data_IF_885754528122
#
_entry.id   IF_885754528122
#
_cell.length_a   1.000
_cell.length_b   1.000
_cell.length_c   1.000
_cell.angle_alpha   90.00
_cell.angle_beta   90.00
_cell.angle_gamma   90.00
#
_symmetry.space_group_name_H-M   'P 1'
#
loop_
_entity.id
_entity.type
_entity.pdbx_description
1 polymer ?
#
# COMPACT_ATOMS: atom_id res chain seq x y z
N UNK A 1 0.11 27.11 7.41
CA UNK A 1 0.86 25.51 6.52
C UNK A 1 -0.06 25.13 7.87
N UNK A 2 -0.84 23.67 7.64
CA UNK A 2 -1.43 22.79 8.86
C UNK A 2 -0.58 22.11 9.14
N UNK A 3 -0.81 22.31 10.84
CA UNK A 3 -0.24 21.64 11.99
C UNK A 3 -0.85 20.79 12.52
N UNK A 4 -0.87 19.47 12.51
CA UNK A 4 -1.74 18.39 13.19
C UNK A 4 -1.31 18.64 14.96
N UNK A 5 -0.31 18.66 15.33
CA UNK A 5 0.27 18.51 16.57
C UNK A 5 -0.23 19.74 17.16
N UNK A 6 -0.33 20.86 16.80
CA UNK A 6 -1.04 22.09 17.31
C UNK A 6 -2.82 22.03 16.96
N UNK A 7 -3.45 21.39 16.32
CA UNK A 7 -4.79 21.22 16.09
C UNK A 7 -5.19 22.26 14.82
N UNK A 8 -4.19 22.80 14.46
CA UNK A 8 -3.91 24.03 13.15
C UNK A 8 -4.51 23.35 11.78
N UNK A 9 -5.55 23.26 11.19
CA UNK A 9 -6.03 22.67 10.28
C UNK A 9 -6.28 23.77 9.41
N UNK A 10 -5.93 23.97 8.26
CA UNK A 10 -5.89 24.57 6.75
C UNK A 10 -6.91 23.55 5.72
N UNK A 11 -7.87 23.49 5.80
CA UNK A 11 -8.88 23.21 4.65
C UNK A 11 -8.89 24.16 3.55
N UNK A 12 -7.81 24.18 3.13
CA UNK A 12 -7.92 25.05 1.26
C UNK A 12 -8.74 23.97 0.32
N UNK A 13 -9.23 24.28 -0.90
CA UNK A 13 -9.90 23.75 -1.85
C UNK A 13 -8.90 22.84 -2.62
N UNK A 14 -7.34 22.86 -2.26
CA UNK A 14 -6.78 22.32 -3.16
C UNK A 14 -6.22 21.28 -1.71
N UNK A 15 -6.84 21.08 -0.99
CA UNK A 15 -6.58 20.21 -0.12
C UNK A 15 -7.70 19.18 -0.53
N UNK A 16 -8.95 19.64 -0.78
CA UNK A 16 -10.24 18.22 -0.55
C UNK A 16 -10.03 17.84 -2.23
N UNK A 17 -9.04 18.97 -3.41
CA UNK A 17 -9.02 18.17 -4.68
C UNK A 17 -7.53 16.96 -4.14
N UNK A 18 -6.66 17.42 -3.56
CA UNK A 18 -6.18 15.95 -2.76
C UNK A 18 -6.48 15.01 -2.50
N UNK A 19 -7.42 15.30 -1.51
CA UNK A 19 -8.11 14.18 -0.90
C UNK A 19 -8.68 13.16 -2.19
N UNK A 20 -8.93 13.64 -2.67
CA UNK A 20 -10.82 13.30 -3.86
C UNK A 20 -9.57 12.27 -4.38
N UNK A 21 -8.90 13.37 -5.04
CA UNK A 21 -7.85 12.32 -6.08
C UNK A 21 -7.19 11.36 -5.59
N UNK A 22 -6.67 11.33 -4.31
CA UNK A 22 -6.34 10.12 -3.41
C UNK A 22 -7.53 9.21 -3.31
N UNK A 23 -7.96 9.29 -2.90
CA UNK A 23 -9.21 8.52 -2.81
C UNK A 23 -9.90 7.62 -3.47
N UNK A 24 -9.88 8.15 -5.23
CA UNK A 24 -10.14 7.58 -6.70
C UNK A 24 -8.86 7.09 -6.98
N UNK A 25 -7.70 7.17 -6.98
CA UNK A 25 -6.48 6.56 -6.72
C UNK A 25 -6.23 5.20 -6.30
N UNK A 26 -6.24 5.52 -4.50
CA UNK A 26 -6.23 4.15 -3.87
C UNK A 26 -7.50 3.11 -4.33
N UNK A 27 -8.60 3.41 -4.70
CA UNK A 27 -9.42 2.50 -5.21
C UNK A 27 -9.24 1.74 -6.54
N UNK A 28 -8.70 2.53 -7.71
CA UNK A 28 -8.33 2.19 -8.71
C UNK A 28 -7.03 0.94 -8.41
N UNK A 29 -5.93 1.11 -7.60
CA UNK A 29 -5.07 0.29 -7.07
C UNK A 29 -5.36 -0.70 -6.32
N UNK A 30 -6.11 -0.97 -5.56
CA UNK A 30 -7.32 -2.08 -5.05
C UNK A 30 -7.47 -2.81 -6.00
N UNK A 31 -8.18 -2.05 -6.94
CA UNK A 31 -8.32 -2.96 -8.64
C UNK A 31 -7.24 -3.80 -9.41
N UNK A 32 -6.64 -2.87 -9.18
CA UNK A 32 -5.08 -3.31 -10.08
C UNK A 32 -4.71 -4.85 -8.92
N UNK A 33 -4.22 -4.51 -7.91
CA UNK A 33 -3.80 -5.43 -7.00
C UNK A 33 -5.12 -6.69 -6.97
N UNK A 34 -6.29 -6.71 -6.97
CA UNK A 34 -6.83 -7.48 -6.64
C UNK A 34 -6.72 -8.91 -7.88
N UNK A 35 -7.04 -7.71 -9.21
CA UNK A 35 -6.96 -8.54 -10.80
C UNK A 35 -5.11 -8.98 -11.15
N UNK A 36 -4.07 -8.51 -10.38
CA UNK A 36 -3.15 -8.76 -10.57
C UNK A 36 -2.92 -10.40 -9.68
N UNK A 37 -3.49 -10.04 -8.18
CA UNK A 37 -3.29 -11.94 -7.47
C UNK A 37 -4.20 -12.87 -8.31
N UNK A 38 -5.36 -12.62 -8.79
CA UNK A 38 -5.88 -13.07 -9.69
C UNK A 38 -5.16 -13.87 -10.61
N UNK A 39 -4.60 -13.27 -11.73
CA UNK A 39 -4.07 -13.52 -12.65
C UNK A 39 -2.65 -14.54 -12.03
N UNK A 40 -1.85 -14.12 -11.10
CA UNK A 40 -1.37 -14.98 -10.23
C UNK A 40 -1.63 -16.03 -9.98
N UNK A 41 -2.49 -16.59 -9.58
CA UNK A 41 -3.34 -17.52 -9.07
C UNK A 41 -3.60 -17.98 -10.11
N UNK A 42 -3.92 -17.40 -10.97
CA UNK A 42 -4.70 -18.16 -12.24
C UNK A 42 -3.32 -18.95 -13.16
N UNK A 43 -2.54 -18.72 -13.17
CA UNK A 43 -1.34 -18.75 -14.33
C UNK A 43 -0.88 -20.05 -13.19
N UNK A 44 -0.31 -20.08 -11.86
CA UNK A 44 -0.05 -21.09 -11.40
C UNK A 44 -0.87 -22.45 -11.52
N UNK A 45 -2.36 -21.93 -11.57
CA UNK A 45 -3.15 -23.33 -11.56
C UNK A 45 -3.29 -23.75 -12.95
N UNK A 46 -2.76 -22.99 -14.16
CA UNK A 46 -2.95 -23.45 -15.53
C UNK A 46 -1.32 -23.89 -15.88
N UNK A 47 -0.45 -23.74 -15.23
CA UNK A 47 0.93 -24.22 -15.19
C UNK A 47 0.95 -25.78 -14.77
N UNK A 48 0.13 -26.06 -13.46
CA UNK A 48 -0.14 -27.37 -12.74
C UNK A 48 -0.92 -28.31 -13.58
N UNK A 49 -1.85 -27.28 -13.77
CA UNK A 49 -3.07 -28.29 -14.73
C UNK A 49 -2.55 -29.18 -16.02
N UNK A 50 -1.52 -28.30 -16.72
CA UNK A 50 -0.88 -28.78 -18.44
C UNK A 50 0.12 -29.84 -17.68
N UNK A 51 0.64 -30.03 -17.05
CA UNK A 51 1.64 -30.46 -16.31
C UNK A 51 1.33 -31.69 -15.64
N UNK A 52 -0.37 -31.97 -14.98
CA UNK A 52 -0.47 -33.48 -14.40
C UNK A 52 -1.10 -34.34 -15.44
N UNK A 53 -1.20 -33.99 -16.31
CA UNK A 53 -2.11 -34.69 -17.65
C UNK A 53 -3.40 -34.96 -17.12
N UNK A 54 -3.99 -33.97 -16.51
CA UNK A 54 -5.49 -34.27 -15.96
C UNK A 54 -6.31 -34.50 -16.85
N UNK A 55 -7.12 -35.35 -17.11
CA UNK A 55 -8.03 -35.86 -17.87
C UNK A 55 -8.81 -34.95 -18.27
N UNK A 56 -9.14 -33.75 -17.72
CA UNK A 56 -10.00 -33.17 -17.38
C UNK A 56 -9.88 -31.57 -19.20
N UNK A 57 -8.80 -31.91 -19.48
CA UNK A 57 -9.08 -31.77 -20.83
C UNK A 57 -9.68 -32.19 -21.76
N UNK A 58 -10.80 -32.35 -21.65
CA UNK A 58 -11.60 -33.20 -22.57
C UNK A 58 -11.26 -32.45 -24.10
N UNK A 59 -11.04 -33.27 -25.05
CA UNK A 59 -10.76 -33.80 -26.31
C UNK A 59 -11.14 -32.50 -27.14
N UNK A 60 -10.76 -31.35 -27.11
CA UNK A 60 -10.89 -30.43 -28.32
C UNK A 60 -9.55 -29.29 -28.67
N UNK A 61 -9.87 -29.34 -30.04
CA UNK A 61 -8.45 -29.04 -30.62
C UNK A 61 -7.54 -27.74 -30.08
N UNK A 62 -8.50 -26.76 -29.52
CA UNK A 62 -8.19 -25.50 -28.89
C UNK A 62 -7.17 -26.37 -27.33
N UNK A 63 -7.84 -27.17 -26.71
CA UNK A 63 -6.80 -27.64 -25.20
C UNK A 63 -5.22 -28.30 -25.75
N UNK A 64 -4.81 -28.93 -27.01
CA UNK A 64 -3.70 -29.38 -27.58
C UNK A 64 -2.94 -28.14 -27.69
N UNK A 65 -3.80 -27.06 -28.65
CA UNK A 65 -2.17 -26.05 -28.34
C UNK A 65 -1.89 -25.08 -27.18
N UNK A 66 -2.69 -25.18 -26.16
CA UNK A 66 -2.59 -24.79 -24.72
C UNK A 66 -1.68 -25.79 -24.30
N UNK A 67 -2.03 -26.82 -24.26
CA UNK A 67 -0.44 -27.82 -23.58
C UNK A 67 0.42 -27.79 -24.51
N UNK A 68 0.46 -27.61 -25.73
CA UNK A 68 1.83 -27.22 -26.01
C UNK A 68 2.75 -26.20 -25.99
N UNK A 69 1.97 -25.03 -25.97
CA UNK A 69 2.41 -23.96 -25.27
C UNK A 69 2.87 -23.92 -23.55
N UNK A 70 2.16 -24.59 -23.12
CA UNK A 70 2.24 -24.65 -21.54
C UNK A 70 3.83 -25.41 -21.31
N UNK A 71 3.95 -26.77 -22.24
CA UNK A 71 4.94 -27.43 -21.90
C UNK A 71 6.26 -26.61 -22.48
N UNK A 72 6.26 -26.25 -23.50
CA UNK A 72 7.15 -25.42 -23.78
C UNK A 72 7.72 -24.29 -23.01
N UNK A 73 6.50 -23.51 -22.04
CA UNK A 73 6.83 -22.43 -21.59
C UNK A 73 7.71 -23.04 -20.01
N UNK A 74 7.32 -24.19 -19.66
CA UNK A 74 8.10 -24.92 -18.72
C UNK A 74 9.47 -25.80 -19.02
N UNK A 75 9.64 -25.83 -20.47
CA UNK A 75 10.99 -25.78 -20.68
C UNK A 75 11.94 -25.29 -20.76
N UNK A 76 11.19 -24.00 -21.05
CA UNK A 76 12.10 -22.52 -20.71
C UNK A 76 12.17 -22.02 -19.23
N UNK A 77 12.82 -21.00 -19.07
CA UNK A 77 12.98 -20.60 -17.15
C UNK A 77 11.80 -20.19 -16.92
N UNK A 78 10.67 -20.24 -17.43
CA UNK A 78 9.36 -19.44 -17.06
C UNK A 78 8.36 -20.83 -16.02
N UNK A 79 8.97 -21.93 -16.02
CA UNK A 79 8.08 -22.65 -15.11
C UNK A 79 7.62 -22.52 -13.49
N UNK A 80 7.84 -21.33 -13.27
CA UNK A 80 7.59 -20.60 -11.97
C UNK A 80 6.71 -19.63 -12.49
N UNK A 81 5.45 -19.31 -11.20
CA UNK A 81 5.17 -17.45 -10.78
C UNK A 81 6.47 -16.83 -10.91
N UNK A 82 7.64 -17.18 -10.29
CA UNK A 82 8.29 -16.02 -9.99
C UNK A 82 9.24 -15.84 -11.28
N UNK A 83 9.68 -16.64 -11.63
CA UNK A 83 10.60 -16.92 -12.90
C UNK A 83 9.53 -16.07 -13.97
N UNK A 84 8.05 -16.00 -14.27
CA UNK A 84 7.01 -15.17 -15.46
C UNK A 84 7.23 -13.80 -14.80
N UNK A 85 7.05 -13.57 -13.34
CA UNK A 85 6.63 -12.80 -12.55
C UNK A 85 8.08 -11.49 -12.87
N UNK A 86 9.38 -12.16 -12.73
CA UNK A 86 10.55 -11.45 -13.55
C UNK A 86 10.64 -11.13 -15.12
N UNK A 87 10.23 -11.90 -15.52
CA UNK A 87 9.78 -11.69 -17.32
C UNK A 87 8.95 -9.99 -17.40
N UNK A 88 7.97 -10.45 -16.34
CA UNK A 88 7.28 -8.82 -16.68
C UNK A 88 8.13 -8.05 -16.07
N UNK A 89 8.58 -7.85 -15.17
CA UNK A 89 9.31 -6.92 -14.86
C UNK A 89 10.20 -6.36 -16.14
N UNK A 90 10.16 -7.50 -16.85
CA UNK A 90 11.45 -6.57 -18.04
C UNK A 90 10.66 -5.76 -19.16
N UNK A 91 9.42 -6.04 -19.03
CA UNK A 91 8.00 -5.11 -19.95
C UNK A 91 8.54 -3.74 -20.14
N UNK A 92 8.51 -2.80 -21.09
CA UNK A 92 9.33 -1.88 -21.32
C UNK A 92 8.73 -0.37 -20.73
N UNK A 93 7.43 -1.05 -19.99
CA UNK A 93 6.42 0.18 -19.10
C UNK A 93 6.97 -0.09 -17.58
N UNK A 94 7.60 -1.64 -17.10
CA UNK A 94 8.00 -1.41 -15.97
C UNK A 94 9.32 -1.25 -15.70
N UNK A 95 9.83 -1.39 -16.62
CA UNK A 95 11.37 -1.19 -16.86
C UNK A 95 11.37 0.08 -17.19
N UNK A 96 12.43 1.13 -16.26
CA UNK A 96 12.60 2.52 -16.82
C UNK A 96 11.66 3.22 -17.61
N UNK A 97 10.58 3.41 -16.45
CA UNK A 97 9.63 4.41 -16.44
C UNK A 97 9.53 5.24 -16.71
N UNK A 98 9.05 6.58 -15.71
CA UNK A 98 9.28 7.92 -15.93
C UNK A 98 10.69 8.19 -15.24
N UNK A 99 11.36 9.55 -15.65
CA UNK A 99 12.66 10.01 -15.35
C UNK A 99 12.17 10.19 -13.88
N UNK A 100 13.07 9.50 -12.97
CA UNK A 100 13.08 9.88 -11.39
C UNK A 100 11.87 9.20 -10.55
N UNK A 101 11.12 7.76 -11.55
CA UNK A 101 10.58 7.20 -10.75
C UNK A 101 11.16 5.31 -10.88
N UNK A 102 10.71 4.91 -10.20
CA UNK A 102 11.00 3.38 -9.43
C UNK A 102 10.68 2.42 -10.40
N UNK A 103 11.21 1.45 -10.67
CA UNK A 103 11.22 0.28 -11.57
C UNK A 103 10.39 -0.06 -11.08
N UNK A 104 9.43 -0.55 -11.41
CA UNK A 104 8.08 -2.15 -10.87
C UNK A 104 8.18 -3.37 -10.64
N UNK A 105 8.58 -4.17 -9.77
CA UNK A 105 9.24 -5.17 -9.29
C UNK A 105 7.98 -5.91 -8.69
N UNK A 106 7.17 -6.85 -9.53
CA UNK A 106 6.19 -7.82 -9.18
C UNK A 106 7.02 -9.01 -8.18
N UNK A 107 8.05 -9.24 -7.73
CA UNK A 107 8.80 -10.59 -6.86
C UNK A 107 9.07 -9.84 -5.79
N UNK A 108 9.20 -9.04 -5.25
CA UNK A 108 9.14 -8.18 -3.89
C UNK A 108 7.48 -7.66 -3.50
N UNK A 109 7.63 -8.56 -2.68
CA UNK A 109 6.22 -8.59 -1.67
C UNK A 109 6.62 -8.34 -0.65
N UNK A 110 7.97 -8.34 -0.25
CA UNK A 110 8.81 -8.50 1.57
C UNK A 110 8.87 -7.06 2.04
N UNK A 111 8.64 -5.63 1.54
CA UNK A 111 8.67 -4.62 1.59
C UNK A 111 7.16 -4.44 1.87
N UNK A 112 7.28 -3.98 3.12
CA UNK A 112 6.09 -2.76 3.51
C UNK A 112 5.67 -1.71 2.65
N UNK A 113 6.31 -1.53 1.27
CA UNK A 113 5.51 -0.32 0.12
C UNK A 113 6.14 -1.19 -0.97
N UNK A 114 5.40 -2.27 -1.18
CA UNK A 114 5.31 -3.20 -2.50
C UNK A 114 4.77 -2.07 -3.71
N UNK A 115 4.84 -2.65 -5.13
CA UNK A 115 4.16 -1.97 -6.10
C UNK A 115 2.91 -1.30 -6.08
N UNK A 116 2.02 -2.01 -5.28
CA UNK A 116 0.38 -1.08 -4.93
C UNK A 116 0.21 -0.55 -3.51
N UNK A 117 1.47 0.02 -3.08
CA UNK A 117 1.53 0.79 -1.98
C UNK A 117 1.10 2.38 -2.32
N UNK A 118 0.00 2.94 -1.87
CA UNK A 118 -0.25 4.33 -1.87
C UNK A 118 1.37 5.24 -2.09
N UNK A 119 0.51 5.84 -2.92
CA UNK A 119 1.39 7.32 -3.41
C UNK A 119 2.17 8.35 -2.35
N UNK A 120 3.39 8.73 -2.42
CA UNK A 120 4.17 9.85 -1.26
C UNK A 120 3.26 10.47 -1.22
N UNK A 121 2.43 11.20 -1.99
CA UNK A 121 1.86 12.54 -2.40
C UNK A 121 0.13 11.99 -1.48
N UNK A 122 -0.20 10.98 -1.59
CA UNK A 122 -1.07 10.19 -0.76
C UNK A 122 -0.93 9.93 0.87
N UNK A 123 0.24 10.28 1.44
CA UNK A 123 0.42 10.00 2.82
C UNK A 123 -0.01 11.19 3.81
N UNK A 124 -0.26 10.85 5.24
CA UNK A 124 -0.61 11.76 6.01
C UNK A 124 0.05 12.85 5.78
N UNK A 125 -0.11 13.92 6.46
CA UNK A 125 0.77 15.37 6.25
C UNK A 125 1.21 14.91 7.56
N UNK A 126 2.24 15.93 7.75
CA UNK A 126 3.57 15.62 8.38
C UNK A 126 2.81 16.16 10.10
N UNK A 127 3.18 15.95 11.20
CA UNK A 127 2.22 16.35 12.14
C UNK A 127 3.07 17.78 12.27
N UNK A 128 4.21 18.22 12.00
CA UNK A 128 5.08 19.69 11.82
C UNK A 128 4.51 20.50 10.65
N UNK A 129 3.91 20.29 9.99
CA UNK A 129 3.27 20.68 8.41
C UNK A 129 5.06 20.92 7.59
N UNK A 130 4.86 21.71 6.69
CA UNK A 130 6.22 21.73 6.09
C UNK A 130 6.78 23.14 6.14
N UNK A 131 7.89 23.41 5.84
CA UNK A 131 8.81 24.42 5.28
C UNK A 131 9.03 24.54 4.35
N UNK A 132 8.51 25.80 3.12
CA UNK A 132 8.74 26.25 1.75
C UNK A 132 10.01 26.77 1.54
N UNK A 133 11.22 26.54 0.85
CA UNK A 133 12.12 27.05 1.14
C UNK A 133 11.91 27.91 -0.08
N UNK A 134 11.55 28.25 -1.22
CA UNK A 134 11.13 28.86 -2.47
C UNK A 134 11.17 27.69 -3.69
N UNK A 135 11.41 27.10 -3.66
CA UNK A 135 11.66 25.79 -4.50
C UNK A 135 10.93 24.72 -3.95
N UNK A 136 11.36 24.18 -2.72
CA UNK A 136 10.79 22.46 -2.32
C UNK A 136 9.82 23.01 -1.08
N UNK A 137 9.30 22.10 -1.00
CA UNK A 137 8.62 22.00 0.35
C UNK A 137 8.95 20.63 1.59
N UNK A 138 9.65 20.70 2.25
CA UNK A 138 10.77 20.11 3.41
C UNK A 138 9.94 19.68 4.57
N UNK A 139 10.35 18.81 5.16
CA UNK A 139 8.99 18.74 6.35
C UNK A 139 9.92 19.17 7.55
N UNK A 140 9.01 20.04 8.51
CA UNK A 140 9.65 20.59 9.74
C UNK A 140 10.18 19.46 10.57
N UNK A 141 11.15 19.57 11.38
CA UNK A 141 11.40 18.90 12.55
C UNK A 141 10.46 18.66 13.60
N UNK A 142 10.04 17.75 13.98
CA UNK A 142 9.32 17.44 15.29
C UNK A 142 9.48 17.94 16.18
N UNK A 143 11.03 18.61 16.45
CA UNK A 143 11.43 19.48 17.36
C UNK A 143 11.54 20.94 16.97
N UNK A 144 10.43 21.38 16.20
CA UNK A 144 10.51 22.74 16.26
C UNK A 144 9.77 23.38 16.55
N UNK A 145 10.27 24.76 17.15
CA UNK A 145 9.40 25.35 18.47
C UNK A 145 8.34 26.16 17.83
N UNK A 146 8.18 25.98 16.84
CA UNK A 146 6.56 26.17 16.05
C UNK A 146 5.76 25.28 15.88
N UNK A 147 6.08 23.86 16.19
CA UNK A 147 5.26 22.30 16.67
C UNK A 147 5.20 21.91 17.50
N UNK A 148 6.32 22.30 18.49
CA UNK A 148 6.40 21.75 19.87
C UNK A 148 5.37 22.90 20.39
N UNK A 149 4.03 22.17 21.27
CA UNK A 149 3.58 23.10 22.22
C UNK A 149 4.60 22.84 23.63
N UNK A 150 5.26 23.48 24.21
CA UNK A 150 6.00 23.44 25.73
C UNK A 150 4.82 23.71 26.85
N UNK A 151 3.90 23.92 26.43
CA UNK A 151 3.21 24.32 27.44
C UNK A 151 1.60 23.07 27.99
N UNK A 152 2.27 22.34 28.75
CA UNK A 152 1.20 21.93 29.50
C UNK A 152 -0.23 21.89 29.91
N UNK A 153 -0.99 21.26 28.88
CA UNK A 153 -2.74 22.15 29.43
C UNK A 153 -3.10 21.90 30.22
N UNK A 154 -2.68 23.42 31.02
CA UNK A 154 -3.32 23.75 32.49
C UNK A 154 -4.96 23.58 32.69
N UNK A 155 -5.49 22.71 33.46
CA UNK A 155 -7.29 22.75 33.86
C UNK A 155 -7.13 24.05 34.13
N UNK A 156 -8.52 24.31 34.16
CA UNK A 156 -8.98 25.55 34.38
C UNK A 156 -9.42 25.38 35.99
N UNK A 157 -9.11 26.27 36.93
CA UNK A 157 -9.89 25.87 38.04
C UNK A 157 -11.16 25.44 38.25
N UNK A 158 -11.65 24.30 38.92
CA UNK A 158 -13.11 23.93 39.12
C UNK A 158 -13.38 22.73 37.77
N UNK A 159 -12.26 22.64 37.41
CA UNK A 159 -13.06 21.35 35.96
C UNK A 159 -12.61 20.19 36.40
N UNK A 160 -13.59 19.43 36.21
CA UNK A 160 -13.36 18.23 36.84
C UNK A 160 -13.10 17.33 35.59
N UNK A 161 -11.50 16.67 35.33
CA UNK A 161 -10.92 16.05 34.24
C UNK A 161 -11.87 14.96 33.43
N UNK A 162 -12.10 14.93 32.37
CA UNK A 162 -12.73 13.67 31.82
C UNK A 162 -11.37 12.66 31.28
N UNK A 163 -11.09 11.33 31.76
CA UNK A 163 -10.43 10.58 31.48
C UNK A 163 -10.70 9.89 30.27
N UNK A 164 -9.88 9.57 29.28
CA UNK A 164 -10.48 9.17 27.68
C UNK A 164 -9.36 8.27 27.60
N UNK A 165 -9.69 6.51 27.34
CA UNK A 165 -8.79 6.05 27.33
C UNK A 165 -8.95 5.86 25.54
N UNK A 166 -7.43 6.26 25.17
CA UNK A 166 -7.01 6.08 23.88
C UNK A 166 -6.31 4.56 23.68
N UNK A 167 -6.81 3.91 22.67
CA UNK A 167 -5.90 2.52 22.41
C UNK A 167 -4.84 3.14 21.38
N UNK A 168 -3.76 3.04 21.65
CA UNK A 168 -2.76 3.23 20.78
C UNK A 168 -2.02 1.90 19.86
N UNK A 169 -2.09 2.13 18.54
CA UNK A 169 -1.84 0.65 18.18
C UNK A 169 -0.04 0.70 18.23
N UNK A 170 0.53 -0.30 18.60
CA UNK A 170 2.29 -0.02 18.32
C UNK A 170 2.57 -0.39 17.36
N UNK A 171 4.02 -0.57 17.18
CA UNK A 171 4.45 0.18 15.76
C UNK A 171 4.65 -1.39 14.62
N UNK A 172 4.47 -2.73 15.57
CA UNK A 172 4.40 -3.96 15.10
C UNK A 172 3.13 -4.55 14.29
N UNK A 173 3.12 -5.15 13.49
CA UNK A 173 1.72 -5.82 12.49
C UNK A 173 1.28 -6.88 13.53
N UNK A 174 0.59 -5.79 13.57
CA UNK A 174 -1.01 -6.94 14.44
C UNK A 174 -1.39 -6.75 15.76
N UNK A 175 -0.24 -5.61 16.44
CA UNK A 175 -0.81 -4.98 17.63
C UNK A 175 -2.19 -3.82 17.73
N UNK A 176 -2.68 -3.67 16.30
CA UNK A 176 -4.00 -3.11 16.67
C UNK A 176 -5.41 -3.72 16.78
N UNK A 177 -5.22 -5.00 15.97
CA UNK A 177 -5.96 -6.43 16.12
C UNK A 177 -6.19 -6.63 17.01
N UNK A 178 -5.13 -7.19 18.16
CA UNK A 178 -5.30 -7.32 19.56
C UNK A 178 -5.54 -6.55 20.99
N UNK A 179 -4.73 -5.43 20.66
CA UNK A 179 -5.30 -4.50 21.38
C UNK A 179 -7.15 -3.93 21.17
N UNK A 180 -7.68 -4.60 20.52
CA UNK A 180 -9.38 -4.24 19.80
C UNK A 180 -9.98 -5.19 19.89
N UNK A 181 -9.43 -6.29 19.99
CA UNK A 181 -9.46 -7.64 20.44
C UNK A 181 -10.24 -7.71 22.16
N UNK A 182 -9.09 -7.17 22.80
CA UNK A 182 -9.12 -7.07 23.95
C UNK A 182 -9.95 -6.17 24.83
N UNK A 183 -10.09 -4.60 23.72
CA UNK A 183 -11.17 -3.66 24.03
C UNK A 183 -12.37 -3.95 24.15
N UNK A 184 -12.59 -5.07 22.96
CA UNK A 184 -13.83 -5.33 22.45
C UNK A 184 -14.72 -6.38 23.57
N UNK A 185 -13.76 -7.35 23.99
CA UNK A 185 -13.90 -8.31 24.96
C UNK A 185 -13.90 -7.88 26.83
N UNK A 186 -13.12 -7.10 26.82
CA UNK A 186 -13.41 -5.93 28.47
C UNK A 186 -14.34 -5.28 28.48
N UNK A 187 -15.69 -5.36 27.91
CA UNK A 187 -16.76 -4.77 28.23
C UNK A 187 -17.98 -5.72 29.09
N UNK A 188 -17.41 -5.77 30.59
CA UNK A 188 -18.24 -5.99 31.16
C UNK A 188 -18.28 -4.45 32.17
#
# INVERSE_FOLDING_TARGET
TTIWKKGILHLDNKCTDCSTKCKVFEVWLGNQQEAFKKQKEKYEKEIQSYLSNDNKFVNNINSEYYKQFYEKLKETQYATNDTFLNLLNEGKYCKGGLPGEKDITFTNSADDKGIFYRSQYCQVCPDCGVKYDGTQCTHKSDNDSECVNNEDYKLPWGVKPTNITVLYSGNDQGDITQKLEDFCNSST
#
